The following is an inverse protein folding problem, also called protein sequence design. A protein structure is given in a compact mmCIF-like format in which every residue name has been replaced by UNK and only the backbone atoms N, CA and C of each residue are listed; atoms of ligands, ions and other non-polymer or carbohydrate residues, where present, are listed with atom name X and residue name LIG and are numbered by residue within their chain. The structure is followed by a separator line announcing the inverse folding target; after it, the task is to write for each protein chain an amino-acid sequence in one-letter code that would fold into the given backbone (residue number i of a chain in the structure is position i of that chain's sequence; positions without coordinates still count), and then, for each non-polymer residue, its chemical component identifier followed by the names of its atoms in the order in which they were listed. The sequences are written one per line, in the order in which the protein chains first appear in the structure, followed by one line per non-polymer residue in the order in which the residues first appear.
data_IF_108401283397
#
_entry.id   IF_108401283397
#
_cell.length_a   1.000
_cell.length_b   1.000
_cell.length_c   1.000
_cell.angle_alpha   90.00
_cell.angle_beta   90.00
_cell.angle_gamma   90.00
#
_symmetry.space_group_name_H-M   'P 1'
#
loop_
_entity.id
_entity.type
_entity.pdbx_description
1 polymer ?
#
# COMPACT_ATOMS: atom_id res chain seq x y z
N UNK A 1 -33.74 21.36 21.65
CA UNK A 1 -33.90 21.48 20.00
C UNK A 1 -32.13 20.58 19.79
N UNK A 2 -31.38 20.38 20.51
CA UNK A 2 -30.22 19.20 20.06
C UNK A 2 -30.21 18.10 19.94
N UNK A 3 -31.15 17.48 19.76
CA UNK A 3 -31.29 16.07 20.35
C UNK A 3 -31.14 15.26 18.61
N UNK A 4 -31.58 15.34 17.65
CA UNK A 4 -32.15 14.55 16.45
C UNK A 4 -30.48 14.89 15.59
N UNK A 5 -30.00 16.09 15.52
CA UNK A 5 -29.25 16.75 14.46
C UNK A 5 -27.70 16.17 14.96
N UNK A 6 -27.74 16.50 16.51
CA UNK A 6 -26.54 15.95 17.05
C UNK A 6 -26.32 14.47 17.06
N UNK A 7 -27.75 13.79 16.95
CA UNK A 7 -26.80 12.25 16.73
C UNK A 7 -26.85 11.97 15.45
N UNK A 8 -27.45 11.91 14.30
CA UNK A 8 -27.05 12.04 12.76
C UNK A 8 -25.92 12.67 12.89
N UNK A 9 -25.45 13.74 13.09
CA UNK A 9 -24.00 13.97 13.41
C UNK A 9 -23.06 13.27 13.56
N UNK A 10 -22.80 12.57 14.66
CA UNK A 10 -22.12 11.93 15.56
C UNK A 10 -21.80 10.74 14.51
N UNK A 11 -23.08 10.29 14.49
CA UNK A 11 -23.16 8.80 13.26
C UNK A 11 -22.65 9.29 12.60
N UNK A 12 -22.53 10.25 12.20
CA UNK A 12 -21.89 10.65 10.63
C UNK A 12 -20.60 10.25 10.60
N UNK A 13 -19.79 11.42 12.03
CA UNK A 13 -18.31 11.04 12.08
C UNK A 13 -18.11 10.19 12.45
N UNK A 14 -18.69 9.39 13.01
CA UNK A 14 -18.40 7.61 13.91
C UNK A 14 -17.68 7.31 12.39
N UNK A 15 -18.68 6.99 11.59
CA UNK A 15 -19.28 6.03 10.33
C UNK A 15 -17.55 7.05 9.27
N UNK A 16 -17.43 7.90 9.21
CA UNK A 16 -16.30 8.11 8.13
C UNK A 16 -14.95 8.20 9.36
N UNK A 17 -14.82 8.07 10.00
CA UNK A 17 -13.82 7.97 11.48
C UNK A 17 -13.20 6.37 11.09
N UNK A 18 -14.50 6.29 11.04
CA UNK A 18 -13.75 4.27 10.57
C UNK A 18 -13.59 3.88 9.37
N UNK A 19 -13.71 4.23 8.50
CA UNK A 19 -13.45 4.47 6.98
C UNK A 19 -11.94 4.98 6.75
N UNK A 20 -12.18 6.19 7.57
CA UNK A 20 -10.60 6.78 7.38
C UNK A 20 -9.37 7.04 8.36
N UNK A 21 -9.47 5.79 9.43
CA UNK A 21 -8.44 5.12 10.03
C UNK A 21 -7.63 4.41 8.99
N UNK A 22 -8.20 2.94 8.36
CA UNK A 22 -7.60 2.18 7.86
C UNK A 22 -7.17 2.92 6.29
N UNK A 23 -8.02 3.83 5.64
CA UNK A 23 -7.38 4.25 4.57
C UNK A 23 -5.89 4.86 5.15
N UNK A 24 -6.57 6.32 6.21
CA UNK A 24 -5.26 6.65 6.48
C UNK A 24 -3.50 5.69 6.57
N UNK A 25 -3.88 4.85 6.98
CA UNK A 25 -2.86 3.77 7.60
C UNK A 25 -2.34 3.06 6.01
N UNK A 26 -3.52 2.62 5.56
CA UNK A 26 -2.63 2.19 4.15
C UNK A 26 -2.20 3.51 3.23
N UNK A 27 -2.45 4.54 3.38
CA UNK A 27 -2.12 5.63 2.50
C UNK A 27 -0.34 5.98 3.06
N UNK A 28 0.20 5.57 4.01
CA UNK A 28 1.29 5.74 5.03
C UNK A 28 2.32 4.63 4.58
N UNK A 29 1.42 3.43 4.15
CA UNK A 29 2.49 2.21 3.57
C UNK A 29 2.66 2.91 2.33
N UNK A 30 1.24 3.45 1.65
CA UNK A 30 1.49 3.79 0.05
C UNK A 30 3.27 4.43 0.08
N UNK A 31 3.56 5.18 1.15
CA UNK A 31 3.79 6.26 0.94
C UNK A 31 5.56 5.79 1.24
N UNK A 32 5.79 4.96 2.45
CA UNK A 32 7.14 4.29 2.83
C UNK A 32 6.88 3.74 1.32
N UNK A 33 6.39 2.66 0.78
CA UNK A 33 6.65 1.63 -0.53
C UNK A 33 6.73 2.76 -1.51
N UNK A 34 6.71 3.95 -2.12
CA UNK A 34 7.05 4.49 -2.68
C UNK A 34 8.68 5.26 -2.38
N UNK A 35 8.67 5.57 -1.42
CA UNK A 35 10.25 5.65 -0.64
C UNK A 35 11.37 4.83 -1.11
N UNK A 36 10.94 3.43 -0.50
CA UNK A 36 11.79 2.02 -1.06
C UNK A 36 11.53 1.96 -2.46
N UNK A 37 10.67 2.07 -3.26
CA UNK A 37 10.61 2.21 -4.42
C UNK A 37 11.31 3.25 -5.58
N UNK A 38 11.85 4.12 -4.80
CA UNK A 38 12.55 5.30 -5.57
C UNK A 38 13.92 4.94 -6.48
N UNK A 39 13.86 4.94 -7.74
CA UNK A 39 14.80 5.46 -8.70
C UNK A 39 15.82 6.02 -8.25
N UNK A 40 17.12 5.32 -7.80
CA UNK A 40 18.61 6.23 -7.61
C UNK A 40 19.17 6.18 -8.92
N UNK A 41 19.82 7.33 -8.88
CA UNK A 41 20.52 7.49 -10.04
C UNK A 41 22.01 6.82 -9.59
N UNK A 42 22.70 6.43 -10.46
CA UNK A 42 24.14 5.37 -10.73
C UNK A 42 24.80 5.74 -9.70
N UNK A 43 24.98 7.39 -9.19
CA UNK A 43 26.28 7.85 -8.96
C UNK A 43 25.46 7.37 -6.97
N UNK A 44 24.44 7.55 -7.13
CA UNK A 44 23.86 7.52 -5.83
C UNK A 44 23.91 5.47 -4.94
N UNK A 45 23.91 4.87 -6.61
CA UNK A 45 24.09 3.36 -6.44
C UNK A 45 25.62 2.84 -6.10
N UNK A 46 26.63 3.91 -6.60
CA UNK A 46 27.89 3.40 -6.42
C UNK A 46 27.91 4.27 -4.84
N UNK A 47 27.62 5.42 -4.49
CA UNK A 47 27.56 5.82 -2.82
C UNK A 47 27.35 4.95 -1.89
N UNK A 48 26.11 4.22 -2.03
CA UNK A 48 25.45 3.14 -1.36
C UNK A 48 26.08 2.08 -0.94
N UNK A 49 26.63 1.69 -2.47
CA UNK A 49 27.47 0.16 -2.17
C UNK A 49 28.51 0.67 -1.38
N UNK A 50 29.37 1.58 -1.53
CA UNK A 50 30.50 1.71 -0.83
C UNK A 50 30.70 2.11 1.08
N UNK A 51 29.24 2.79 1.14
CA UNK A 51 28.47 3.01 2.55
C UNK A 51 28.14 1.81 3.82
N UNK A 52 28.01 0.75 2.91
CA UNK A 52 27.32 -0.31 3.96
C UNK A 52 26.12 -0.51 3.62
N UNK A 53 25.02 -1.38 4.56
CA UNK A 53 23.63 -1.81 4.42
C UNK A 53 23.83 -1.03 5.99
N UNK A 54 22.57 -0.33 5.62
CA UNK A 54 21.54 0.08 6.76
C UNK A 54 20.43 0.26 6.37
N UNK A 55 19.58 0.38 7.42
CA UNK A 55 17.73 0.07 7.70
C UNK A 55 17.16 0.31 6.95
N UNK A 56 17.64 1.61 6.07
CA UNK A 56 16.41 2.33 5.22
C UNK A 56 16.73 2.12 3.77
N UNK A 57 17.35 1.29 2.93
CA UNK A 57 17.75 1.19 1.74
C UNK A 57 16.61 0.83 0.97
N UNK A 58 16.49 1.51 -0.41
CA UNK A 58 15.92 1.08 -1.57
C UNK A 58 16.00 -0.20 -2.33
N UNK A 59 15.39 -0.90 -2.07
CA UNK A 59 14.79 -2.24 -2.83
C UNK A 59 16.14 -2.64 -3.97
N UNK A 60 16.26 -1.47 -5.01
CA UNK A 60 17.52 -2.15 -5.78
C UNK A 60 19.11 -1.82 -5.09
N UNK A 61 19.15 -1.41 -3.79
CA UNK A 61 20.34 -1.45 -3.52
C UNK A 61 20.50 -2.96 -2.61
N UNK A 62 19.45 -3.17 -2.20
CA UNK A 62 19.29 -4.54 -1.39
C UNK A 62 19.48 -5.42 -2.26
N UNK A 63 18.75 -5.53 -3.24
CA UNK A 63 19.10 -6.49 -4.45
C UNK A 63 20.55 -6.17 -4.67
N UNK A 64 21.21 -5.29 -5.57
CA UNK A 64 22.88 -5.03 -5.73
C UNK A 64 23.97 -5.96 -4.44
N UNK A 65 23.38 -5.29 -2.90
CA UNK A 65 23.88 -5.92 -1.61
C UNK A 65 23.85 -7.63 -1.78
N UNK A 66 22.67 -8.18 -1.56
CA UNK A 66 22.63 -9.49 -1.66
C UNK A 66 23.15 -10.14 -2.84
N UNK A 67 22.90 -9.64 -3.95
CA UNK A 67 23.72 -10.56 -4.98
C UNK A 67 25.33 -10.89 -5.14
N UNK A 68 25.92 -9.42 -4.36
CA UNK A 68 27.05 -9.31 -4.55
C UNK A 68 27.94 -10.37 -3.02
N UNK A 69 27.06 -10.16 -2.36
CA UNK A 69 27.22 -11.10 -0.73
C UNK A 69 26.77 -12.72 -1.41
N UNK A 70 25.95 -13.23 -1.91
CA UNK A 70 25.37 -14.34 -2.38
C UNK A 70 26.74 -14.73 -3.15
N UNK A 71 26.95 -14.15 -4.72
CA UNK A 71 28.04 -14.37 -5.28
C UNK A 71 29.61 -14.61 -4.52
N UNK A 72 29.85 -13.47 -3.35
CA UNK A 72 30.88 -13.47 -2.82
C UNK A 72 31.16 -14.88 -1.85
N UNK A 73 29.94 -15.36 -1.28
CA UNK A 73 29.98 -16.69 -0.86
C UNK A 73 29.60 -17.86 -1.72
N UNK A 74 29.44 -17.43 -2.97
CA UNK A 74 29.24 -18.79 -3.52
C UNK A 74 30.10 -19.43 -3.77
N UNK A 75 30.81 -20.72 -2.83
CA UNK A 75 31.82 -21.29 -2.89
C UNK A 75 31.39 -22.78 -3.61
N UNK A 76 30.37 -23.27 -4.00
CA UNK A 76 29.40 -24.01 -4.32
C UNK A 76 29.36 -24.21 -5.89
N UNK A 77 29.69 -22.92 -6.47
CA UNK A 77 30.06 -22.72 -8.20
C UNK A 77 28.91 -22.82 -8.67
N UNK A 78 27.71 -22.61 -8.11
CA UNK A 78 26.48 -22.18 -8.74
C UNK A 78 26.42 -21.08 -9.76
N UNK A 79 25.27 -21.24 -10.85
CA UNK A 79 25.49 -19.88 -12.19
C UNK A 79 25.42 -18.77 -11.46
N UNK A 80 25.82 -18.07 -11.94
CA UNK A 80 25.42 -16.05 -11.46
C UNK A 80 23.89 -16.33 -11.45
N UNK A 81 23.65 -16.68 -12.73
CA UNK A 81 22.56 -16.39 -12.90
C UNK A 81 21.27 -16.72 -12.39
N UNK A 82 21.80 -17.68 -11.82
CA UNK A 82 21.11 -18.20 -10.73
C UNK A 82 20.33 -17.44 -9.27
N UNK A 83 21.67 -17.52 -8.83
CA UNK A 83 21.87 -16.53 -7.80
C UNK A 83 21.15 -15.04 -8.23
N UNK A 84 20.96 -14.37 -9.29
CA UNK A 84 20.61 -13.04 -9.75
C UNK A 84 19.20 -13.35 -9.33
N UNK A 85 18.03 -14.31 -9.82
CA UNK A 85 17.18 -14.32 -9.91
C UNK A 85 16.56 -15.02 -8.91
N UNK A 86 17.19 -15.97 -8.46
CA UNK A 86 16.61 -15.94 -6.75
C UNK A 86 17.10 -14.75 -5.80
N UNK A 87 18.07 -13.74 -5.76
CA UNK A 87 17.86 -12.77 -5.09
C UNK A 87 16.87 -12.04 -5.57
N UNK A 88 16.63 -11.86 -6.81
CA UNK A 88 14.84 -11.15 -7.30
C UNK A 88 13.75 -11.71 -6.92
N UNK A 89 13.46 -13.09 -6.67
CA UNK A 89 12.25 -13.25 -6.38
C UNK A 89 12.65 -13.00 -4.39
N UNK A 90 13.85 -13.38 -3.70
CA UNK A 90 13.66 -12.79 -2.41
C UNK A 90 13.07 -11.66 -1.66
N UNK A 91 13.61 -10.85 -3.07
CA UNK A 91 13.36 -9.06 -2.87
C UNK A 91 12.20 -8.87 -3.32
N UNK A 92 11.57 -9.34 -4.10
CA UNK A 92 9.80 -8.92 -4.52
C UNK A 92 9.21 -9.82 -3.76
N UNK A 93 9.74 -11.00 -2.93
CA UNK A 93 8.66 -11.53 -1.89
C UNK A 93 8.94 -10.59 -0.53
N UNK A 94 10.09 -9.68 -0.63
CA UNK A 94 10.16 -9.45 1.17
C UNK A 94 9.43 -7.79 0.65
N UNK A 95 9.39 -7.28 -0.38
CA UNK A 95 8.48 -6.22 -0.95
C UNK A 95 6.95 -6.74 -0.34
N UNK A 96 6.48 -7.70 -1.03
CA UNK A 96 4.83 -8.12 -1.19
C UNK A 96 4.70 -8.13 0.49
N UNK A 97 5.65 -9.00 1.02
CA UNK A 97 5.61 -9.03 2.36
C UNK A 97 5.18 -7.75 3.28
N UNK A 98 6.44 -7.02 2.61
CA UNK A 98 6.05 -5.97 3.87
C UNK A 98 4.97 -4.69 3.43
N UNK A 99 4.69 -4.17 2.33
CA UNK A 99 3.81 -3.15 1.95
C UNK A 99 2.76 -3.90 0.94
N UNK A 100 2.82 -4.93 -0.05
CA UNK A 100 2.02 -5.25 -1.03
C UNK A 100 0.59 -5.88 -0.06
N UNK A 101 0.73 -6.52 0.64
CA UNK A 101 -0.33 -7.86 1.22
C UNK A 101 -0.62 -6.64 2.59
N UNK A 102 -0.21 -5.93 3.80
CA UNK A 102 -0.91 -4.63 4.34
C UNK A 102 -1.57 -3.43 3.84
N UNK A 103 -1.59 -3.33 2.08
CA UNK A 103 -1.90 -2.16 1.86
C UNK A 103 -3.29 -2.78 0.98
N UNK A 104 -3.27 -3.98 0.61
CA UNK A 104 -4.46 -4.65 0.14
C UNK A 104 -5.18 -5.18 1.46
N UNK A 105 -4.60 -5.42 2.74
CA UNK A 105 -5.48 -5.52 4.36
C UNK A 105 -6.66 -4.72 4.21
N UNK A 106 -5.79 -3.04 4.30
CA UNK A 106 -6.41 -2.26 4.54
C UNK A 106 -7.07 -1.63 3.80
N UNK A 107 -7.03 -2.22 2.34
CA UNK A 107 -7.99 -1.90 1.06
C UNK A 107 -9.05 -2.75 1.21
N UNK A 108 -9.08 -4.33 1.51
CA UNK A 108 -10.20 -4.61 1.68
C UNK A 108 -11.27 -4.64 2.81
N UNK A 109 -10.37 -4.27 4.25
CA UNK A 109 -11.42 -3.82 5.18
C UNK A 109 -12.60 -2.62 4.64
N UNK A 110 -12.26 -1.47 3.63
CA UNK A 110 -12.93 -0.35 3.65
C UNK A 110 -14.40 -0.91 3.21
N UNK A 111 -14.51 -2.07 1.74
CA UNK A 111 -16.35 -2.01 2.03
C UNK A 111 -16.45 -2.45 3.17
N UNK A 112 -16.07 -3.45 3.29
CA UNK A 112 -17.18 -3.86 4.90
C UNK A 112 -17.63 -2.78 5.49
N UNK A 113 -16.51 -1.94 5.76
CA UNK A 113 -16.98 -0.88 7.06
C UNK A 113 -18.34 -0.35 6.21
N UNK A 114 -18.16 0.75 4.90
CA UNK A 114 -18.66 1.70 4.21
C UNK A 114 -20.49 0.02 3.93
N UNK A 115 -20.53 -0.66 4.24
CA UNK A 115 -21.70 -1.47 4.08
C UNK A 115 -22.04 -1.34 5.64
N UNK A 116 -21.60 -1.35 6.41
CA UNK A 116 -22.04 -1.50 7.86
C UNK A 116 -22.66 0.11 8.18
N UNK A 117 -21.70 0.74 7.77
CA UNK A 117 -22.53 2.30 7.44
C UNK A 117 -23.81 2.06 6.91
N UNK A 118 -23.90 2.16 5.67
CA UNK A 118 -24.95 1.27 4.52
C UNK A 118 -26.14 1.17 5.41
N UNK A 119 -25.62 -0.31 6.23
CA UNK A 119 -26.67 -0.51 7.20
C UNK A 119 -27.24 0.22 8.41
N UNK A 120 -26.31 0.58 9.03
CA UNK A 120 -26.80 1.65 10.02
C UNK A 120 -27.55 2.79 9.21
N UNK A 121 -27.20 4.17 8.61
CA UNK A 121 -27.90 4.89 7.75
C UNK A 121 -29.47 3.96 7.56
N UNK A 122 -29.72 2.73 7.06
CA UNK A 122 -31.26 2.38 6.37
C UNK A 122 -31.71 1.99 7.76
N UNK A 123 -31.15 1.64 8.85
CA UNK A 123 -31.56 1.37 10.09
C UNK A 123 -32.52 2.94 10.78
N UNK A 124 -31.81 3.88 11.17
CA UNK A 124 -31.58 4.99 11.41
C UNK A 124 -33.28 5.34 10.04
N UNK A 125 -33.48 5.63 9.07
CA UNK A 125 -34.45 5.33 8.13
C UNK A 125 -35.56 5.11 8.48
N UNK A 126 -35.13 3.12 8.30
CA UNK A 126 -36.59 3.13 8.86
C UNK A 126 -37.06 3.43 10.00
N UNK A 127 -36.59 3.68 11.17
CA UNK A 127 -37.14 4.45 12.35
C UNK A 127 -37.73 5.85 12.41
N UNK A 128 -37.07 6.09 11.38
CA UNK A 128 -37.73 7.77 10.87
C UNK A 128 -39.11 7.80 10.30
N UNK A 129 -39.31 6.41 9.24
CA UNK A 129 -40.48 6.63 8.60
C UNK A 129 -41.33 6.49 9.26
N UNK A 130 -41.20 5.55 10.63
CA UNK A 130 -42.01 5.58 11.44
C UNK A 130 -42.91 6.69 12.35
N UNK A 131 -41.58 7.31 12.78
CA UNK A 131 -42.02 8.32 13.35
C UNK A 131 -41.96 10.02 12.72
N UNK A 132 -42.58 9.50 11.27
CA UNK A 132 -43.10 10.37 10.32
C UNK A 132 -42.35 12.24 10.08
N UNK A 133 -40.43 11.94 10.63
CA UNK A 133 -39.66 12.75 10.60
C UNK A 133 -38.89 12.98 9.12
N UNK A 134 -39.67 13.59 8.41
CA UNK A 134 -38.45 14.21 6.98
C UNK A 134 -37.56 14.12 6.92
N UNK A 135 -36.94 15.03 8.27
CA UNK A 135 -35.73 15.70 7.78
C UNK A 135 -34.55 14.98 8.18
N UNK A 136 -34.59 13.68 9.38
CA UNK A 136 -34.44 12.81 9.66
C UNK A 136 -34.09 11.67 8.75
N UNK A 137 -35.06 11.36 7.79
CA UNK A 137 -35.26 10.62 6.29
C UNK A 137 -34.01 11.16 5.44
N UNK A 138 -33.64 11.91 4.85
CA UNK A 138 -33.31 12.76 4.38
C UNK A 138 -31.51 12.81 4.61
N UNK A 139 -31.63 12.68 5.87
CA UNK A 139 -30.36 12.64 6.42
C UNK A 139 -29.78 11.29 6.66
N UNK A 140 -30.53 10.46 6.79
CA UNK A 140 -29.94 8.61 7.05
C UNK A 140 -29.67 8.21 5.92
N UNK A 141 -30.47 8.51 4.77
CA UNK A 141 -30.24 8.15 3.61
C UNK A 141 -28.69 8.66 2.91
N UNK A 142 -28.43 10.75 2.94
CA UNK A 142 -27.22 10.79 2.97
C UNK A 142 -26.22 10.32 3.56
N UNK A 143 -26.55 9.55 4.72
CA UNK A 143 -25.18 8.78 5.60
C UNK A 143 -24.89 7.53 4.85
N UNK A 144 -26.20 6.99 5.01
CA UNK A 144 -25.90 5.56 4.04
C UNK A 144 -25.64 5.23 2.33
N UNK A 145 -25.41 6.75 1.84
CA UNK A 145 -24.75 6.59 0.48
C UNK A 145 -23.37 7.17 0.24
N UNK A 146 -23.12 7.92 1.53
CA UNK A 146 -21.94 8.34 1.51
C UNK A 146 -20.95 7.36 2.08
N UNK A 147 -21.18 6.84 3.21
CA UNK A 147 -20.69 5.98 3.62
C UNK A 147 -19.77 4.55 2.81
N UNK A 148 -20.73 4.49 1.97
CA UNK A 148 -20.34 2.91 1.13
C UNK A 148 -19.72 3.35 -0.03
N UNK A 149 -20.06 4.95 -0.61
CA UNK A 149 -19.21 5.78 -1.75
C UNK A 149 -18.20 6.00 -1.23
N UNK A 150 -17.77 6.35 -0.10
CA UNK A 150 -16.11 6.71 0.98
C UNK A 150 -15.20 5.55 0.38
N UNK A 151 -16.14 4.61 1.46
CA UNK A 151 -15.14 2.97 0.92
C UNK A 151 -14.89 2.43 -0.28
N UNK A 152 -15.69 2.44 -1.51
CA UNK A 152 -15.38 1.84 -2.34
C UNK A 152 -14.27 2.88 -2.97
N UNK A 153 -14.43 4.32 -2.57
CA UNK A 153 -13.28 5.20 -3.36
C UNK A 153 -11.73 4.92 -2.94
N UNK A 154 -11.99 4.61 -1.43
CA UNK A 154 -10.75 4.57 -0.65
C UNK A 154 -9.84 3.29 -1.28
N UNK A 155 -11.19 2.04 -1.10
CA UNK A 155 -10.38 0.98 -2.03
C UNK A 155 -9.64 0.84 -3.41
N UNK A 156 -10.27 2.34 -3.94
CA UNK A 156 -9.93 1.70 -5.75
C UNK A 156 -8.66 2.45 -5.26
N UNK A 157 -8.56 3.53 -4.68
CA UNK A 157 -7.52 4.72 -4.62
C UNK A 157 -6.30 3.67 -4.17
N UNK A 158 -6.27 3.21 -2.91
CA UNK A 158 -5.45 2.03 -2.58
C UNK A 158 -4.88 1.04 -3.42
N UNK A 159 -5.81 0.09 -4.34
CA UNK A 159 -5.29 -0.48 -4.75
C UNK A 159 -4.59 -0.30 -5.89
N UNK A 160 -5.19 1.09 -6.72
CA UNK A 160 -4.68 1.34 -7.69
C UNK A 160 -3.06 1.79 -7.36
N UNK A 161 -2.84 2.93 -6.21
CA UNK A 161 -1.82 2.66 -5.95
C UNK A 161 -1.28 1.71 -5.84
N UNK A 162 -1.01 0.53 -5.14
CA UNK A 162 -0.21 -1.04 -5.12
C UNK A 162 0.01 -1.41 -6.62
N UNK A 163 -1.02 -1.06 -7.41
CA UNK A 163 -0.69 -1.52 -8.94
C UNK A 163 0.40 -0.55 -9.06
N UNK A 164 0.40 1.09 -8.59
CA UNK A 164 1.52 1.62 -9.25
C UNK A 164 2.90 1.51 -9.23
N UNK A 165 2.50 0.93 -7.59
CA UNK A 165 3.91 0.40 -6.77
C UNK A 165 4.81 -0.34 -7.13
N UNK A 166 3.78 -1.48 -7.35
CA UNK A 166 4.61 -2.68 -8.11
C UNK A 166 4.99 -2.44 -9.51
N UNK A 167 4.53 -1.68 -10.34
CA UNK A 167 5.40 -1.25 -11.13
C UNK A 167 6.78 -0.67 -10.98
N UNK A 168 6.73 0.40 -9.93
CA UNK A 168 7.64 0.85 -9.89
C UNK A 168 8.87 -0.10 -9.10
N UNK A 169 8.39 -0.76 -8.86
CA UNK A 169 9.74 -1.92 -7.62
C UNK A 169 10.39 -2.63 -8.88
N UNK A 170 9.24 -3.42 -9.64
CA UNK A 170 9.57 -4.09 -10.55
C UNK A 170 11.00 -3.49 -12.19
N UNK A 171 10.43 -2.52 -12.37
CA UNK A 171 11.19 -1.06 -13.17
C UNK A 171 12.83 -1.14 -11.87
N UNK A 172 12.49 -0.76 -10.95
CA UNK A 172 13.80 -0.82 -10.16
C UNK A 172 14.38 -1.89 -10.15
N UNK A 173 14.32 -3.27 -9.66
CA UNK A 173 14.50 -4.28 -9.58
C UNK A 173 15.59 -4.45 -11.05
N UNK A 174 14.93 -4.19 -12.38
CA UNK A 174 15.10 -4.43 -13.50
C UNK A 174 16.47 -3.53 -13.71
N UNK A 175 16.74 -2.19 -13.48
CA UNK A 175 17.67 -1.42 -13.44
C UNK A 175 18.49 -1.71 -12.97
N UNK A 176 18.32 -2.22 -11.24
CA UNK A 176 19.29 -2.89 -10.81
C UNK A 176 20.38 -4.45 -11.49
N UNK A 177 19.07 -4.82 -12.36
CA UNK A 177 19.93 -6.08 -12.26
C UNK A 177 20.81 -5.86 -14.06
N UNK A 178 20.47 -4.54 -14.72
CA UNK A 178 20.64 -4.34 -15.89
C UNK A 178 22.36 -3.92 -15.90
N UNK A 179 22.33 -2.63 -14.08
CA UNK A 179 23.46 -1.66 -13.90
C UNK A 179 24.29 -3.23 -13.50
N UNK A 180 23.84 -4.30 -12.81
CA UNK A 180 25.18 -5.29 -12.19
C UNK A 180 25.66 -6.10 -13.88
N UNK A 181 24.58 -6.23 -14.22
CA UNK A 181 25.26 -7.12 -15.98
C UNK A 181 26.41 -6.22 -17.11
N UNK A 182 25.95 -5.17 -16.60
CA UNK A 182 27.02 -4.06 -17.78
C UNK A 182 27.99 -3.93 -16.93
N UNK A 183 28.07 -4.02 -15.21
CA UNK A 183 29.24 -4.25 -14.28
C UNK A 183 30.29 -5.04 -14.55
N UNK A 184 29.63 -6.67 -14.69
CA UNK A 184 30.41 -7.47 -14.96
C UNK A 184 30.83 -7.71 -16.32
N UNK A 185 29.79 -7.44 -17.51
CA UNK A 185 30.46 -7.64 -18.94
C UNK A 185 31.50 -6.82 -18.93
N UNK A 186 32.14 -5.77 -18.19
CA UNK A 186 33.41 -4.78 -18.30
C UNK A 186 34.65 -5.16 -17.76
N UNK A 187 34.27 -6.30 -16.95
CA UNK A 187 35.80 -6.68 -15.96
C UNK A 187 35.67 -8.37 -16.48
N UNK A 188 35.33 -8.49 -17.76
CA UNK A 188 35.30 -9.60 -18.24
C UNK A 188 36.52 -9.72 -19.59
#
# INVERSE_FOLDING_TARGET
MFGEAGITLTVTLIALGAVWIPFYRGLKLCRAASIATRRLKREEIDAHLRQGAGTAQPISIQLLQLIRRALHENREGHPSEFIVDASRQYVTSEWDALYAKPISMYANVLPPIGFIGTTGGLLVLFLSMRVANETLELGALAVALISSLFALIGFTVLEGMKIRLYGKMVAGIDEAIAYYRVRTAGRA
#
